data_IF_164086363460
#
_entry.id   IF_164086363460
#
_cell.length_a   1.000
_cell.length_b   1.000
_cell.length_c   1.000
_cell.angle_alpha   90.00
_cell.angle_beta   90.00
_cell.angle_gamma   90.00
#
_symmetry.space_group_name_H-M   'P 1'
#
loop_
_entity.id
_entity.type
_entity.pdbx_description
1 polymer ?
#
# COMPACT_ATOMS: atom_id res chain seq x y z
N UNK A 1 18.58 8.23 16.77
CA UNK A 1 18.01 9.58 16.10
C UNK A 1 16.53 9.55 15.69
N UNK A 2 15.39 9.11 16.22
CA UNK A 2 14.45 8.85 15.67
C UNK A 2 14.40 10.18 14.85
N UNK A 3 14.09 10.11 13.72
CA UNK A 3 13.43 11.76 12.23
C UNK A 3 11.78 11.06 13.24
N UNK A 4 11.37 12.34 13.41
CA UNK A 4 10.11 12.88 14.41
C UNK A 4 8.99 12.70 12.94
N UNK A 5 8.37 11.63 13.30
CA UNK A 5 7.09 11.87 12.32
C UNK A 5 5.63 12.60 13.23
N UNK A 6 6.29 13.56 13.52
CA UNK A 6 5.26 14.48 13.66
C UNK A 6 5.23 15.68 13.24
N UNK A 7 6.57 15.94 11.97
CA UNK A 7 6.49 17.33 11.34
C UNK A 7 5.58 17.11 9.95
N UNK A 8 3.91 15.80 9.65
CA UNK A 8 3.70 15.74 8.99
C UNK A 8 2.55 16.51 9.00
N UNK A 9 2.06 17.01 10.19
CA UNK A 9 0.98 17.97 10.33
C UNK A 9 1.37 19.58 10.20
N UNK A 10 1.31 19.58 8.86
CA UNK A 10 1.73 20.81 8.30
C UNK A 10 1.43 22.04 9.34
N UNK A 11 1.44 22.87 10.49
CA UNK A 11 0.86 23.91 11.04
C UNK A 11 -1.03 23.75 11.60
N UNK A 12 -0.99 23.01 11.11
CA UNK A 12 -2.64 22.62 11.24
C UNK A 12 -3.30 23.12 10.12
N UNK A 13 -2.99 23.18 8.95
CA UNK A 13 -3.48 23.47 7.24
C UNK A 13 -4.63 22.47 7.27
N UNK A 14 -5.03 21.48 7.47
CA UNK A 14 -5.69 20.66 7.53
C UNK A 14 -7.84 21.22 7.63
N UNK A 15 -7.51 22.29 9.24
CA UNK A 15 -8.78 22.98 9.36
C UNK A 15 -9.12 24.18 8.45
N UNK A 16 -8.04 24.75 7.54
CA UNK A 16 -7.99 25.57 6.82
C UNK A 16 -8.54 25.09 5.36
N UNK A 17 -8.14 23.74 5.08
CA UNK A 17 -8.24 23.48 3.72
C UNK A 17 -9.95 22.70 3.87
N UNK A 18 -10.35 22.24 5.09
CA UNK A 18 -11.31 21.49 5.15
C UNK A 18 -12.68 22.80 5.56
N UNK A 19 -12.33 24.10 5.70
CA UNK A 19 -13.47 25.02 6.06
C UNK A 19 -13.09 25.86 4.45
N UNK A 20 -11.89 25.58 3.46
CA UNK A 20 -11.99 26.47 2.29
C UNK A 20 -13.25 25.34 1.11
N UNK A 21 -13.41 23.70 1.88
CA UNK A 21 -13.40 22.40 1.10
C UNK A 21 -15.10 23.15 1.15
N UNK A 22 -15.63 23.20 3.14
CA UNK A 22 -17.46 23.79 3.13
C UNK A 22 -17.84 24.94 2.08
N UNK A 23 -16.76 25.64 1.75
CA UNK A 23 -17.28 27.09 1.23
C UNK A 23 -16.36 27.03 0.41
N UNK A 24 -16.52 26.73 -0.69
CA UNK A 24 -15.42 26.69 -2.23
C UNK A 24 -16.43 28.35 -2.53
N UNK A 25 -14.83 29.02 -2.89
CA UNK A 25 -15.13 30.24 -3.06
C UNK A 25 -15.73 30.06 -4.79
N UNK A 26 -16.54 30.69 -5.70
CA UNK A 26 -17.17 30.36 -6.95
C UNK A 26 -15.49 31.46 -7.92
N UNK A 27 -15.19 30.55 -8.66
CA UNK A 27 -14.30 31.48 -9.55
C UNK A 27 -14.99 32.66 -10.37
N UNK A 28 -14.05 33.73 -10.60
CA UNK A 28 -15.08 34.24 -11.78
C UNK A 28 -15.29 34.09 -13.13
N UNK A 29 -16.25 34.62 -13.93
CA UNK A 29 -16.80 33.93 -15.32
C UNK A 29 -15.17 34.45 -16.10
N UNK A 30 -14.55 35.57 -16.01
CA UNK A 30 -13.51 36.11 -16.59
C UNK A 30 -12.59 34.76 -16.90
N UNK A 31 -12.12 34.36 -15.04
CA UNK A 31 -11.16 32.98 -15.10
C UNK A 31 -11.45 31.97 -16.26
N UNK A 32 -12.65 31.67 -15.43
CA UNK A 32 -13.06 30.20 -15.96
C UNK A 32 -13.21 30.37 -17.76
N UNK A 33 -13.17 32.03 -18.50
CA UNK A 33 -13.60 31.84 -19.89
C UNK A 33 -12.08 31.60 -19.99
N UNK A 34 -11.12 31.96 -19.60
CA UNK A 34 -9.75 31.86 -20.00
C UNK A 34 -9.23 30.74 -19.73
N UNK A 35 -9.59 30.22 -18.67
CA UNK A 35 -9.03 28.38 -18.06
C UNK A 35 -9.75 27.31 -19.40
N UNK A 36 -10.88 27.95 -20.29
CA UNK A 36 -11.52 27.30 -21.11
C UNK A 36 -10.50 27.40 -22.29
N UNK A 37 -10.20 28.56 -22.54
CA UNK A 37 -9.65 29.16 -23.68
C UNK A 37 -8.40 27.92 -23.97
N UNK A 38 -7.51 28.47 -22.50
CA UNK A 38 -6.07 27.65 -22.41
C UNK A 38 -6.43 26.02 -22.64
N UNK A 39 -7.64 25.43 -22.28
CA UNK A 39 -8.00 24.21 -22.08
C UNK A 39 -8.17 23.55 -23.74
N UNK A 40 -8.65 24.54 -24.39
CA UNK A 40 -9.16 24.24 -25.98
C UNK A 40 -8.02 24.37 -26.66
N UNK A 41 -6.94 25.11 -26.44
CA UNK A 41 -5.27 24.99 -27.11
C UNK A 41 -4.37 23.66 -26.81
N UNK A 42 -4.24 23.33 -25.71
CA UNK A 42 -4.01 22.36 -25.00
C UNK A 42 -4.77 20.67 -25.63
N UNK A 43 -6.03 21.07 -25.62
CA UNK A 43 -7.03 19.71 -26.64
C UNK A 43 -6.51 19.73 -28.29
N UNK A 44 -6.04 21.34 -29.04
CA UNK A 44 -5.92 20.90 -30.24
C UNK A 44 -4.52 20.33 -30.42
N UNK A 45 -3.32 20.62 -29.22
CA UNK A 45 -1.96 20.66 -29.31
C UNK A 45 -1.85 18.99 -29.30
N UNK A 46 -2.82 18.59 -28.07
CA UNK A 46 -2.40 17.18 -28.05
C UNK A 46 -3.11 16.43 -29.06
N UNK A 47 -4.22 16.78 -29.62
CA UNK A 47 -4.87 16.19 -30.83
C UNK A 47 -3.74 15.79 -32.04
N UNK A 48 -3.10 17.18 -31.92
CA UNK A 48 -1.87 16.86 -33.48
C UNK A 48 -0.90 16.18 -33.34
N UNK A 49 -0.33 16.11 -31.73
CA UNK A 49 0.31 15.27 -31.21
C UNK A 49 0.06 14.15 -30.79
N UNK A 50 -0.83 13.78 -30.74
CA UNK A 50 -1.73 12.45 -31.14
C UNK A 50 -1.12 11.56 -32.57
N UNK A 51 -0.14 11.44 -32.59
CA UNK A 51 0.24 10.13 -33.44
C UNK A 51 -0.71 9.33 -33.25
N UNK A 52 -0.89 8.55 -34.62
CA UNK A 52 -1.76 7.54 -34.52
C UNK A 52 -1.34 6.48 -33.74
N UNK A 53 -1.69 6.44 -32.62
CA UNK A 53 -1.16 5.07 -31.52
C UNK A 53 -0.78 4.09 -32.34
N UNK A 54 0.42 3.65 -32.94
CA UNK A 54 0.78 2.57 -33.24
C UNK A 54 0.49 1.48 -32.19
N UNK A 55 -0.38 0.75 -32.64
CA UNK A 55 -0.86 0.05 -31.39
C UNK A 55 0.01 -0.35 -30.45
N UNK A 56 -0.75 0.23 -29.34
CA UNK A 56 0.08 -0.18 -28.25
C UNK A 56 0.70 -1.43 -27.81
N UNK A 57 1.54 -2.08 -27.74
CA UNK A 57 1.72 -3.68 -27.59
C UNK A 57 1.23 -4.32 -26.45
N UNK A 58 0.26 -4.61 -26.73
CA UNK A 58 -0.93 -5.36 -25.75
C UNK A 58 -0.45 -5.15 -24.37
N UNK A 59 -0.96 -4.09 -23.81
CA UNK A 59 -0.14 -4.15 -22.18
C UNK A 59 -0.45 -5.94 -21.42
N UNK A 60 0.98 -6.26 -20.75
CA UNK A 60 1.34 -7.21 -20.44
C UNK A 60 0.09 -7.80 -18.91
N UNK A 61 -0.16 -8.57 -18.78
CA UNK A 61 -1.03 -9.05 -17.65
C UNK A 61 -0.13 -8.01 -16.14
N UNK A 62 0.89 -8.40 -15.99
CA UNK A 62 1.70 -7.44 -15.28
C UNK A 62 1.69 -5.77 -15.25
N UNK A 63 1.62 -5.49 -16.16
CA UNK A 63 0.84 -3.85 -16.80
C UNK A 63 -0.44 -3.34 -16.31
N UNK A 64 -1.32 -4.43 -16.81
CA UNK A 64 -2.63 -4.15 -16.53
C UNK A 64 -3.04 -4.23 -14.73
N UNK A 65 -2.22 -5.82 -14.51
CA UNK A 65 -2.38 -5.10 -13.13
C UNK A 65 -1.62 -4.01 -11.98
N UNK A 66 -0.81 -3.71 -12.43
CA UNK A 66 -0.20 -2.19 -12.03
C UNK A 66 -1.14 -1.50 -12.10
N UNK A 67 -1.55 -1.21 -13.14
CA UNK A 67 -2.06 -0.02 -13.76
C UNK A 67 -4.08 -0.35 -12.76
N UNK A 68 -4.40 -1.54 -12.60
CA UNK A 68 -5.54 -1.46 -12.17
C UNK A 68 -5.17 -1.33 -9.96
N UNK A 69 -4.48 -1.51 -9.63
CA UNK A 69 -3.58 -1.40 -8.45
C UNK A 69 -3.18 0.14 -8.10
N UNK A 70 -3.49 0.81 -9.09
CA UNK A 70 -2.87 2.68 -8.60
C UNK A 70 -1.46 3.06 -9.17
N UNK A 71 -0.99 1.85 -9.84
CA UNK A 71 0.93 2.43 -10.18
C UNK A 71 1.77 2.74 -9.04
N UNK A 72 2.42 3.14 -8.94
CA UNK A 72 3.84 3.46 -8.47
C UNK A 72 3.24 3.65 -6.69
N UNK A 73 2.36 4.20 -6.10
CA UNK A 73 1.82 4.46 -5.35
C UNK A 73 1.45 3.18 -4.63
N UNK A 74 1.05 2.22 -5.07
CA UNK A 74 0.52 1.00 -4.26
C UNK A 74 1.53 0.19 -4.19
N UNK A 75 2.42 0.36 -5.42
CA UNK A 75 3.71 -0.72 -4.89
C UNK A 75 4.62 -0.45 -4.25
N UNK A 76 4.70 1.29 -3.65
CA UNK A 76 5.18 1.19 -2.47
C UNK A 76 4.35 0.55 -1.20
N UNK A 77 3.20 0.67 -1.43
CA UNK A 77 2.58 -0.01 -0.37
C UNK A 77 2.66 -1.28 0.23
N UNK A 78 2.79 -2.49 -0.98
CA UNK A 78 2.99 -3.42 -1.41
C UNK A 78 4.44 -4.19 -0.82
N UNK A 79 5.56 -3.05 -0.93
CA UNK A 79 6.90 -3.64 -0.58
C UNK A 79 6.88 -2.98 0.95
N UNK A 80 5.87 -2.23 1.40
CA UNK A 80 6.17 -2.05 2.79
C UNK A 80 6.00 -2.88 3.57
N UNK A 81 4.41 -3.38 3.40
CA UNK A 81 3.50 -4.59 3.55
C UNK A 81 4.49 -5.76 3.80
N UNK A 82 5.26 -6.17 2.55
CA UNK A 82 6.36 -6.98 2.82
C UNK A 82 7.40 -7.49 3.63
N UNK A 83 7.86 -6.11 3.90
CA UNK A 83 9.26 -5.62 4.76
C UNK A 83 8.11 -6.03 5.90
N UNK A 84 7.50 -5.26 6.33
CA UNK A 84 6.67 -5.30 7.63
C UNK A 84 5.60 -6.91 7.77
N UNK A 85 5.69 -7.74 7.08
CA UNK A 85 5.58 -8.87 7.11
C UNK A 85 6.87 -9.84 7.54
N UNK A 86 7.63 -9.70 6.68
CA UNK A 86 9.33 -10.32 7.49
C UNK A 86 9.26 -9.80 8.91
N UNK A 87 8.96 -8.35 8.77
CA UNK A 87 9.65 -8.30 10.22
C UNK A 87 8.66 -9.03 11.27
N UNK A 88 7.62 -8.44 11.69
CA UNK A 88 6.56 -9.61 12.48
C UNK A 88 6.74 -10.97 12.21
N UNK A 89 6.94 -11.58 11.28
CA UNK A 89 6.91 -12.79 10.99
C UNK A 89 8.25 -13.25 11.92
N UNK A 90 9.35 -12.62 12.11
CA UNK A 90 10.91 -12.58 12.57
C UNK A 90 10.64 -12.71 13.59
N UNK A 91 9.93 -11.82 14.27
CA UNK A 91 9.60 -11.49 15.93
C UNK A 91 9.06 -12.39 16.92
N UNK A 92 8.67 -13.70 15.96
CA UNK A 92 8.24 -14.97 16.87
C UNK A 92 9.12 -15.27 18.21
N UNK A 93 8.71 -15.17 19.39
CA UNK A 93 8.85 -15.37 20.69
C UNK A 93 9.99 -16.45 20.87
N UNK A 94 10.66 -16.26 21.33
CA UNK A 94 11.83 -17.82 21.75
C UNK A 94 11.55 -18.35 21.94
N UNK A 95 9.56 -18.97 22.66
CA UNK A 95 9.00 -20.06 23.13
C UNK A 95 8.84 -21.27 21.85
N UNK A 96 9.04 -20.96 20.23
CA UNK A 96 8.34 -21.74 19.70
C UNK A 96 9.81 -22.50 18.80
N UNK A 97 10.93 -22.69 20.03
CA UNK A 97 11.81 -23.35 19.60
C UNK A 97 12.28 -24.05 20.66
N UNK A 98 11.31 -24.56 21.34
CA UNK A 98 11.11 -25.65 22.32
C UNK A 98 10.90 -27.15 22.13
N UNK A 99 11.49 -28.21 21.13
CA UNK A 99 11.14 -29.24 21.43
C UNK A 99 9.78 -29.63 20.82
N UNK A 100 9.23 -29.36 19.66
CA UNK A 100 8.04 -29.94 19.04
C UNK A 100 8.03 -31.69 19.13
N UNK A 101 8.66 -32.15 18.97
CA UNK A 101 9.00 -33.64 19.73
C UNK A 101 8.65 -34.18 20.52
N UNK A 102 9.29 -33.91 21.46
CA UNK A 102 8.34 -34.19 22.94
C UNK A 102 6.99 -33.82 23.56
N UNK A 103 7.00 -32.35 23.01
CA UNK A 103 5.14 -32.03 23.90
C UNK A 103 4.41 -32.53 22.66
N UNK A 104 4.99 -32.99 21.30
CA UNK A 104 3.74 -33.81 20.06
C UNK A 104 3.71 -35.13 20.32
N UNK A 105 4.75 -35.13 21.19
CA UNK A 105 4.61 -36.93 21.67
C UNK A 105 3.71 -37.42 22.72
N UNK A 106 3.62 -36.32 23.75
CA UNK A 106 2.40 -36.20 24.72
C UNK A 106 1.34 -35.94 24.42
N UNK A 107 0.99 -35.62 23.58
CA UNK A 107 -0.54 -35.50 23.23
C UNK A 107 -0.88 -36.58 22.47
N UNK A 108 -0.19 -36.90 21.19
CA UNK A 108 -0.65 -38.18 20.69
C UNK A 108 -0.48 -39.72 20.85
N UNK A 109 0.62 -39.70 21.72
CA UNK A 109 0.03 -41.60 22.43
C UNK A 109 1.01 -41.04 23.91
N UNK A 110 -0.25 -40.73 24.69
CA UNK A 110 -0.17 -40.75 26.12
C UNK A 110 0.31 -41.81 26.82
N UNK A 111 -0.18 -43.09 27.04
CA UNK A 111 0.38 -44.54 26.57
C UNK A 111 2.06 -45.02 26.78
N UNK A 112 3.02 -44.22 26.18
CA UNK A 112 3.99 -44.06 26.03
C UNK A 112 4.87 -43.61 27.33
N UNK A 113 4.52 -43.15 28.00
CA UNK A 113 4.92 -42.54 29.13
C UNK A 113 4.26 -43.27 30.15
N UNK A 114 3.44 -44.30 30.23
CA UNK A 114 3.34 -45.51 31.86
C UNK A 114 4.10 -46.39 31.20
N UNK A 115 4.70 -46.91 29.91
CA UNK A 115 5.48 -47.81 29.92
C UNK A 115 7.10 -47.76 30.12
N UNK A 116 7.36 -46.07 29.92
CA UNK A 116 8.56 -45.82 30.72
C UNK A 116 8.34 -45.61 32.10
N UNK A 117 7.17 -45.73 32.93
CA UNK A 117 7.19 -45.44 34.45
C UNK A 117 6.92 -47.16 34.97
N UNK A 118 6.72 -48.15 34.19
CA UNK A 118 6.75 -49.49 34.88
C UNK A 118 7.61 -50.21 35.03
N UNK A 119 8.77 -49.80 34.77
CA UNK A 119 10.23 -51.25 35.30
C UNK A 119 10.55 -50.46 35.93
N UNK A 120 10.39 -51.03 37.68
CA UNK A 120 11.21 -51.41 38.38
C UNK A 120 10.43 -52.43 39.16
#
# INVERSE_FOLDING_TARGET
MPMSDKDQDLGGLGAFFDAARAHPPAPSPDLLARVLGDAEAEQIWITRRAQPAAEAPRAGLLEQLYRLLGGWPAMAGLTTAIVAGVWIGTALPEGVSGSTEAAYLVDITPEAVFELAGDF
#
